data_IF_675775230691
#
_entry.id   IF_675775230691
#
_cell.length_a   1.000
_cell.length_b   1.000
_cell.length_c   1.000
_cell.angle_alpha   90.00
_cell.angle_beta   90.00
_cell.angle_gamma   90.00
#
_symmetry.space_group_name_H-M   'P 1'
#
loop_
_entity.id
_entity.type
_entity.pdbx_description
1 polymer ?
#
# COMPACT_ATOMS: atom_id res chain seq x y z
N UNK A 1 19.49 -25.02 36.89
CA UNK A 1 19.63 -26.07 35.46
C UNK A 1 19.62 -27.48 37.11
N UNK A 2 18.53 -28.12 37.21
CA UNK A 2 18.20 -29.12 38.05
C UNK A 2 18.95 -30.43 37.76
N UNK A 3 19.05 -30.74 36.87
CA UNK A 3 20.24 -32.13 36.28
C UNK A 3 21.38 -32.04 35.71
N UNK A 4 22.32 -30.99 36.76
CA UNK A 4 23.30 -30.80 35.48
C UNK A 4 24.40 -31.90 36.44
N UNK A 5 24.23 -32.06 37.71
CA UNK A 5 25.00 -32.87 38.02
C UNK A 5 24.88 -34.66 37.44
N UNK A 6 23.97 -35.05 36.85
CA UNK A 6 23.58 -36.46 36.24
C UNK A 6 23.88 -36.07 34.92
N UNK A 7 23.70 -34.89 33.59
CA UNK A 7 24.61 -34.49 33.00
C UNK A 7 26.51 -34.31 32.85
N UNK A 8 26.74 -34.35 33.96
CA UNK A 8 28.33 -33.99 34.27
C UNK A 8 28.60 -35.75 34.61
N UNK A 9 28.06 -36.55 35.21
CA UNK A 9 28.35 -38.02 35.42
C UNK A 9 28.31 -38.78 34.01
N UNK A 10 27.35 -38.40 33.28
CA UNK A 10 27.20 -39.11 32.07
C UNK A 10 28.41 -38.98 31.21
N UNK A 11 28.68 -37.74 30.81
CA UNK A 11 29.65 -37.01 30.65
C UNK A 11 31.03 -37.55 30.85
N UNK A 12 31.56 -37.24 32.16
CA UNK A 12 32.68 -37.84 33.18
C UNK A 12 32.84 -39.25 32.63
N UNK A 13 32.14 -40.06 32.72
CA UNK A 13 32.04 -41.38 32.37
C UNK A 13 31.69 -42.13 30.99
N UNK A 14 31.37 -41.10 29.76
CA UNK A 14 31.10 -41.25 28.47
C UNK A 14 31.72 -42.29 27.75
N UNK A 15 33.25 -42.27 27.96
CA UNK A 15 33.88 -43.66 27.34
C UNK A 15 33.41 -45.26 27.71
N UNK A 16 33.24 -45.44 29.67
CA UNK A 16 32.52 -46.32 29.75
C UNK A 16 31.13 -46.62 29.47
N UNK A 17 30.53 -45.66 29.20
CA UNK A 17 28.93 -46.13 29.04
C UNK A 17 28.92 -46.95 27.63
N UNK A 18 28.04 -48.21 28.07
CA UNK A 18 27.85 -49.24 26.85
C UNK A 18 26.32 -49.34 26.78
N UNK A 19 25.96 -48.47 25.64
CA UNK A 19 24.67 -48.36 24.99
C UNK A 19 23.90 -50.17 24.56
N UNK A 20 22.59 -50.30 25.61
CA UNK A 20 22.55 -51.79 24.88
C UNK A 20 20.88 -51.31 25.03
N UNK A 21 20.60 -51.12 23.68
CA UNK A 21 19.10 -50.85 23.48
C UNK A 21 18.39 -49.55 24.12
N UNK A 22 17.74 -49.64 24.81
CA UNK A 22 17.16 -48.93 25.86
C UNK A 22 17.67 -48.32 26.78
N UNK A 23 18.70 -49.07 27.87
CA UNK A 23 19.41 -48.95 28.80
C UNK A 23 20.89 -48.76 28.08
N UNK A 24 21.27 -47.76 29.89
CA UNK A 24 22.85 -47.43 29.56
C UNK A 24 23.16 -48.09 30.54
N UNK A 25 24.30 -48.95 30.33
CA UNK A 25 25.54 -49.82 31.30
C UNK A 25 26.83 -48.84 32.04
N UNK A 26 26.64 -48.79 33.17
CA UNK A 26 27.74 -48.12 33.76
C UNK A 26 28.59 -49.29 34.42
N UNK A 27 29.90 -49.12 34.70
CA UNK A 27 30.95 -49.69 36.10
C UNK A 27 30.42 -49.25 36.95
N UNK A 28 30.21 -50.40 37.99
CA UNK A 28 29.52 -49.89 39.67
C UNK A 28 30.47 -48.86 40.49
N UNK A 29 29.94 -47.85 40.34
CA UNK A 29 30.85 -46.56 41.57
C UNK A 29 30.11 -46.21 42.23
N UNK A 30 29.91 -46.09 43.72
CA UNK A 30 29.67 -45.46 44.84
C UNK A 30 29.17 -43.97 44.50
N UNK A 31 29.86 -43.06 43.50
CA UNK A 31 29.53 -41.70 42.84
C UNK A 31 28.51 -41.65 41.71
N UNK A 32 28.10 -42.67 41.21
CA UNK A 32 27.35 -42.50 40.22
C UNK A 32 25.80 -43.15 41.29
N UNK A 33 25.47 -44.17 41.83
CA UNK A 33 25.05 -45.07 42.62
C UNK A 33 24.57 -44.13 43.34
N UNK A 34 24.95 -42.98 44.39
CA UNK A 34 24.68 -41.98 45.12
C UNK A 34 23.89 -40.38 44.11
N UNK A 35 24.57 -40.65 43.60
CA UNK A 35 23.16 -39.43 42.34
C UNK A 35 22.43 -39.46 41.87
N UNK A 36 22.28 -40.89 41.05
CA UNK A 36 21.39 -41.48 40.77
C UNK A 36 19.76 -41.89 42.15
N UNK A 37 20.33 -41.93 43.13
CA UNK A 37 19.55 -42.17 44.18
C UNK A 37 19.25 -40.66 44.59
N UNK A 38 20.12 -39.68 44.69
CA UNK A 38 19.81 -38.02 45.05
C UNK A 38 18.79 -37.41 43.66
N UNK A 39 18.42 -37.87 43.01
CA UNK A 39 17.59 -37.62 41.59
C UNK A 39 16.23 -39.32 41.28
N UNK A 40 16.41 -39.42 42.37
CA UNK A 40 15.03 -40.72 42.38
C UNK A 40 15.24 -41.83 40.82
N UNK A 41 16.26 -41.51 40.27
CA UNK A 41 16.52 -42.65 39.24
C UNK A 41 16.44 -44.02 39.21
N UNK A 42 15.69 -44.96 39.10
CA UNK A 42 15.91 -46.41 38.96
C UNK A 42 17.11 -47.29 38.78
N UNK A 43 17.41 -48.09 39.06
CA UNK A 43 19.33 -48.63 38.54
C UNK A 43 18.99 -50.30 38.97
N UNK A 44 19.52 -50.92 38.29
CA UNK A 44 19.46 -52.39 38.47
C UNK A 44 21.37 -52.93 38.61
N UNK A 45 21.35 -53.64 39.06
CA UNK A 45 22.68 -54.05 39.53
C UNK A 45 23.19 -55.54 38.25
N UNK A 46 24.03 -55.23 37.26
CA UNK A 46 24.14 -56.31 36.16
C UNK A 46 25.64 -57.12 36.61
N UNK A 47 25.42 -58.31 37.44
CA UNK A 47 26.63 -58.67 38.27
C UNK A 47 27.00 -57.63 39.12
N UNK A 48 28.39 -58.08 40.38
CA UNK A 48 28.81 -57.15 40.98
C UNK A 48 29.77 -55.87 40.33
N UNK A 49 29.88 -55.84 39.16
CA UNK A 49 30.44 -54.94 38.55
C UNK A 49 29.98 -53.47 37.50
N UNK A 50 28.67 -53.73 37.67
CA UNK A 50 27.87 -52.95 36.39
C UNK A 50 26.86 -52.77 37.16
N UNK A 51 26.09 -51.26 36.74
CA UNK A 51 24.76 -50.95 36.86
C UNK A 51 24.38 -50.70 35.89
N UNK A 52 23.17 -50.67 35.51
CA UNK A 52 22.49 -50.22 34.48
C UNK A 52 21.08 -49.28 34.61
N UNK A 53 20.91 -48.68 33.99
CA UNK A 53 19.92 -47.73 33.84
C UNK A 53 18.85 -47.68 32.52
N UNK A 54 17.20 -47.31 32.62
CA UNK A 54 16.37 -47.00 31.76
C UNK A 54 16.95 -45.78 31.54
N UNK A 55 17.05 -45.67 29.70
CA UNK A 55 17.26 -43.82 29.16
C UNK A 55 16.17 -43.19 29.53
N UNK A 56 14.68 -43.86 29.56
CA UNK A 56 13.86 -43.58 29.91
C UNK A 56 12.94 -42.88 31.17
N UNK A 57 14.02 -43.44 32.09
CA UNK A 57 13.66 -43.38 33.76
C UNK A 57 14.59 -41.80 33.76
N UNK A 58 15.28 -41.41 32.42
CA UNK A 58 16.16 -39.86 32.46
C UNK A 58 15.27 -39.04 32.59
N UNK A 59 15.21 -37.83 33.51
CA UNK A 59 14.78 -36.36 33.07
C UNK A 59 14.45 -35.35 31.96
N UNK A 60 15.34 -36.26 31.32
CA UNK A 60 15.79 -35.59 29.85
C UNK A 60 16.12 -36.62 28.91
N UNK A 61 16.24 -36.30 27.44
CA UNK A 61 16.55 -37.12 26.09
C UNK A 61 18.07 -36.49 26.35
N UNK A 62 18.57 -38.13 26.55
CA UNK A 62 19.98 -38.20 26.08
C UNK A 62 20.15 -39.10 24.96
N UNK A 63 20.93 -38.23 24.23
CA UNK A 63 21.48 -38.29 22.56
C UNK A 63 22.98 -38.59 22.86
N UNK A 64 23.47 -39.54 21.89
CA UNK A 64 25.66 -39.60 21.48
C UNK A 64 26.26 -38.90 20.51
N UNK A 65 24.96 -38.02 19.92
CA UNK A 65 25.62 -37.32 18.66
C UNK A 65 24.64 -36.33 18.21
N UNK A 66 25.08 -35.26 17.34
CA UNK A 66 24.38 -34.39 16.92
C UNK A 66 23.38 -35.04 16.07
N UNK A 67 23.31 -36.21 15.31
CA UNK A 67 23.22 -36.88 14.25
C UNK A 67 22.05 -37.47 14.70
N UNK A 68 22.12 -38.15 15.75
CA UNK A 68 20.74 -38.93 16.59
C UNK A 68 19.75 -37.75 17.11
N UNK A 69 19.96 -36.55 17.80
CA UNK A 69 19.15 -35.73 18.00
C UNK A 69 18.25 -35.19 16.36
N UNK A 70 19.31 -34.88 15.63
CA UNK A 70 18.58 -34.42 14.32
C UNK A 70 17.41 -34.97 13.16
N UNK A 71 16.72 -35.85 14.36
CA UNK A 71 15.13 -36.19 13.60
C UNK A 71 13.83 -35.46 14.06
N UNK A 72 13.18 -35.22 13.24
CA UNK A 72 11.85 -34.59 13.74
C UNK A 72 11.07 -35.02 15.02
N UNK A 73 11.07 -36.72 14.76
CA UNK A 73 10.26 -37.12 15.93
C UNK A 73 11.43 -36.92 17.10
N UNK A 74 12.15 -36.35 17.35
CA UNK A 74 12.97 -35.76 18.51
C UNK A 74 13.01 -34.95 19.16
N UNK A 75 12.42 -33.95 17.79
CA UNK A 75 12.10 -32.72 18.48
C UNK A 75 10.58 -32.47 19.56
N UNK A 76 10.53 -32.75 21.04
CA UNK A 76 9.11 -32.55 21.61
C UNK A 76 9.81 -31.50 22.20
N UNK A 77 8.86 -30.96 22.63
CA UNK A 77 8.62 -29.64 23.37
C UNK A 77 8.54 -29.91 25.28
N UNK A 78 8.58 -30.68 25.44
CA UNK A 78 8.74 -30.58 27.05
C UNK A 78 9.53 -31.39 27.97
N UNK A 79 10.16 -31.87 27.36
CA UNK A 79 11.35 -32.41 27.94
C UNK A 79 13.15 -31.30 27.80
N UNK A 80 13.88 -31.68 28.81
CA UNK A 80 15.15 -31.47 28.44
C UNK A 80 15.80 -32.31 27.58
N UNK A 81 16.92 -31.74 26.63
CA UNK A 81 17.47 -32.86 25.76
C UNK A 81 18.89 -32.30 26.17
N UNK A 82 19.71 -33.64 26.31
CA UNK A 82 21.47 -33.60 26.54
C UNK A 82 21.89 -34.41 25.18
N UNK A 83 23.13 -33.87 24.90
CA UNK A 83 23.99 -34.53 23.58
C UNK A 83 25.06 -34.43 24.40
N UNK A 84 25.37 -35.94 24.33
CA UNK A 84 27.13 -36.20 24.99
C UNK A 84 27.94 -36.37 23.49
N UNK A 85 29.00 -35.93 23.18
CA UNK A 85 29.73 -35.59 21.98
C UNK A 85 30.80 -36.02 22.45
N UNK A 86 32.16 -36.85 21.48
CA UNK A 86 33.43 -36.95 22.25
C UNK A 86 34.15 -35.71 23.25
N UNK A 87 33.95 -34.60 22.50
CA UNK A 87 34.99 -33.53 23.20
C UNK A 87 33.89 -32.40 23.73
N UNK A 88 32.49 -32.23 23.19
CA UNK A 88 31.60 -31.41 23.74
C UNK A 88 30.22 -32.06 24.57
N UNK A 89 29.58 -31.14 25.84
CA UNK A 89 28.22 -31.84 25.80
C UNK A 89 27.27 -30.40 25.35
N UNK A 90 26.29 -30.49 24.57
CA UNK A 90 25.34 -29.85 24.36
C UNK A 90 24.08 -30.28 24.99
N UNK A 91 23.40 -29.60 25.95
CA UNK A 91 22.29 -30.13 26.70
C UNK A 91 21.13 -28.25 26.13
N UNK A 92 19.67 -28.33 26.63
CA UNK A 92 18.43 -27.74 25.95
C UNK A 92 18.06 -28.07 27.29
N UNK A 93 17.62 -26.97 28.32
CA UNK A 93 16.43 -27.08 29.62
C UNK A 93 16.14 -25.81 29.63
N UNK A 94 14.86 -25.59 29.90
CA UNK A 94 13.85 -24.06 30.23
C UNK A 94 14.33 -22.91 29.21
N UNK A 95 14.21 -23.21 28.13
CA UNK A 95 14.32 -22.58 26.78
C UNK A 95 15.81 -21.99 26.47
N UNK A 96 16.82 -22.41 27.77
CA UNK A 96 18.36 -22.14 27.58
C UNK A 96 19.05 -23.17 26.81
N UNK A 97 19.68 -23.02 25.80
CA UNK A 97 21.09 -23.15 25.38
C UNK A 97 22.36 -23.63 26.36
N UNK A 98 23.07 -25.04 26.75
CA UNK A 98 23.65 -24.98 27.49
C UNK A 98 25.40 -25.72 26.25
N UNK A 99 26.33 -24.54 26.97
CA UNK A 99 27.50 -25.47 26.15
C UNK A 99 28.38 -25.91 27.06
N UNK A 100 28.85 -27.08 27.38
CA UNK A 100 29.79 -27.36 28.47
C UNK A 100 29.08 -27.02 29.87
N UNK A 101 27.99 -27.19 30.41
CA UNK A 101 27.02 -27.09 31.19
C UNK A 101 26.87 -25.14 31.43
N UNK A 102 27.66 -24.57 30.74
CA UNK A 102 27.27 -23.21 30.98
C UNK A 102 26.39 -22.37 29.86
N UNK A 103 25.27 -21.70 30.63
CA UNK A 103 24.57 -21.22 29.63
C UNK A 103 25.44 -20.41 28.19
N UNK A 104 24.94 -20.71 26.99
CA UNK A 104 24.99 -20.47 25.75
C UNK A 104 24.38 -19.28 25.17
N UNK A 105 24.66 -18.03 25.09
CA UNK A 105 24.13 -17.31 23.98
C UNK A 105 24.27 -17.03 22.74
N UNK A 106 25.25 -17.93 22.70
CA UNK A 106 26.04 -17.81 21.18
C UNK A 106 25.45 -19.04 20.42
N UNK A 107 25.11 -20.27 21.23
CA UNK A 107 24.67 -21.35 20.35
C UNK A 107 23.35 -21.61 20.27
N UNK A 108 22.84 -21.80 19.07
CA UNK A 108 21.46 -22.00 18.36
C UNK A 108 21.26 -23.64 17.94
N UNK A 109 21.90 -24.68 18.46
CA UNK A 109 21.74 -26.05 17.65
C UNK A 109 20.80 -26.48 17.85
N UNK A 110 19.61 -26.07 19.56
CA UNK A 110 18.42 -26.67 19.75
C UNK A 110 17.80 -25.81 19.30
N UNK A 111 17.35 -24.86 19.63
CA UNK A 111 16.47 -23.82 18.61
C UNK A 111 16.39 -23.68 17.65
N UNK A 112 17.45 -23.48 16.37
CA UNK A 112 17.27 -23.93 15.03
C UNK A 112 16.80 -25.10 14.51
N UNK A 113 17.33 -26.77 15.41
CA UNK A 113 16.53 -28.17 15.07
C UNK A 113 15.05 -27.64 15.26
N UNK A 114 14.45 -27.02 16.85
CA UNK A 114 13.00 -26.77 17.14
C UNK A 114 12.04 -25.81 16.04
N UNK A 115 12.87 -25.12 15.44
CA UNK A 115 12.08 -23.87 14.59
C UNK A 115 11.93 -24.91 13.40
N UNK A 116 12.87 -25.33 12.77
CA UNK A 116 12.76 -25.90 11.79
C UNK A 116 11.46 -26.69 11.57
N UNK A 117 11.79 -27.64 12.57
CA UNK A 117 10.57 -28.62 12.63
C UNK A 117 9.44 -28.00 12.71
N UNK A 118 9.11 -27.03 13.80
CA UNK A 118 7.66 -26.14 13.22
C UNK A 118 7.93 -25.38 12.50
N UNK A 119 8.45 -25.04 11.46
CA UNK A 119 8.54 -24.30 10.41
C UNK A 119 7.76 -25.27 9.30
N UNK A 120 7.97 -26.91 9.25
CA UNK A 120 7.49 -27.46 8.44
C UNK A 120 6.06 -27.52 8.55
N UNK A 121 5.94 -27.92 10.37
CA UNK A 121 4.43 -28.29 10.63
C UNK A 121 3.51 -26.74 10.43
N UNK A 122 4.15 -25.70 10.79
CA UNK A 122 3.22 -24.74 10.04
C UNK A 122 2.95 -24.62 8.51
N UNK A 123 4.25 -24.73 7.19
CA UNK A 123 3.72 -24.66 6.55
C UNK A 123 2.59 -25.88 5.60
N UNK A 124 2.53 -27.06 6.95
CA UNK A 124 1.10 -28.53 6.19
C UNK A 124 0.48 -27.44 6.86
N UNK A 125 0.30 -26.88 7.74
CA UNK A 125 -1.42 -26.41 7.95
C UNK A 125 -1.54 -25.30 7.13
N UNK A 126 -0.71 -25.02 6.17
CA UNK A 126 -1.00 -23.67 5.45
C UNK A 126 -1.75 -24.26 3.76
N UNK A 127 -2.07 -25.60 4.38
CA UNK A 127 -3.06 -26.18 2.36
C UNK A 127 -4.52 -25.61 3.22
N UNK A 128 -5.10 -24.82 2.64
CA UNK A 128 -7.06 -24.80 2.76
C UNK A 128 -7.41 -25.80 2.67
N UNK A 129 -8.26 -26.29 2.55
CA UNK A 129 -9.43 -26.99 1.65
C UNK A 129 -10.70 -26.56 0.94
N UNK A 130 -10.66 -25.31 1.24
CA UNK A 130 -11.50 -24.58 0.61
C UNK A 130 -11.64 -23.85 -0.88
N UNK A 131 -12.46 -24.10 -1.83
CA UNK A 131 -12.33 -23.95 -3.17
C UNK A 131 -12.21 -22.69 -3.84
N UNK A 132 -12.28 -21.69 -2.78
CA UNK A 132 -12.40 -20.48 -3.37
C UNK A 132 -11.50 -19.12 -2.78
N UNK A 133 -10.10 -20.05 -2.18
CA UNK A 133 -9.61 -19.13 -1.33
C UNK A 133 -7.97 -19.35 -2.63
N UNK A 134 -7.05 -18.24 -1.97
CA UNK A 134 -5.70 -17.86 -2.12
C UNK A 134 -5.01 -19.07 -1.24
N UNK A 135 -4.24 -20.14 -1.97
CA UNK A 135 -3.75 -21.01 -0.91
C UNK A 135 -2.36 -20.73 -1.27
N UNK A 136 -1.47 -20.92 -0.27
CA UNK A 136 0.11 -20.59 0.30
C UNK A 136 1.10 -21.96 -0.18
N UNK A 137 0.10 -23.31 0.82
CA UNK A 137 0.03 -24.18 -0.02
C UNK A 137 -0.31 -25.01 -1.00
N UNK A 138 -0.36 -25.64 -1.67
CA UNK A 138 -1.38 -26.06 -2.28
C UNK A 138 -1.80 -27.62 -2.41
N UNK A 139 -0.88 -28.37 -2.08
CA UNK A 139 -0.87 -29.55 -1.73
C UNK A 139 0.12 -29.80 -0.67
N UNK A 140 0.08 -30.97 0.57
CA UNK A 140 0.92 -31.51 1.53
C UNK A 140 0.48 -32.74 1.04
N UNK A 141 1.69 -33.70 1.18
CA UNK A 141 1.78 -35.23 0.82
C UNK A 141 2.85 -35.32 1.80
N UNK A 142 1.97 -36.10 2.89
CA UNK A 142 2.74 -36.14 3.92
C UNK A 142 3.23 -37.75 4.25
N UNK A 143 2.70 -38.66 3.16
CA UNK A 143 3.22 -39.50 3.12
C UNK A 143 4.71 -39.96 2.11
N UNK A 144 4.64 -38.93 0.99
CA UNK A 144 6.06 -38.38 -0.10
C UNK A 144 6.74 -37.60 0.69
N UNK A 145 6.07 -36.61 1.77
CA UNK A 145 6.75 -35.29 2.48
C UNK A 145 7.31 -34.47 1.15
N UNK A 146 6.07 -34.12 0.86
CA UNK A 146 6.53 -33.06 -0.13
C UNK A 146 5.26 -31.87 0.06
N UNK A 147 5.61 -30.85 -0.28
CA UNK A 147 4.95 -29.39 0.00
C UNK A 147 5.11 -28.88 -1.38
N UNK A 148 3.90 -28.91 -1.88
CA UNK A 148 3.39 -28.06 -3.30
C UNK A 148 2.89 -26.85 -3.65
N UNK A 149 4.08 -26.23 -3.78
CA UNK A 149 3.45 -24.17 -4.55
C UNK A 149 3.18 -24.23 -5.93
N UNK A 150 2.54 -23.38 -6.63
CA UNK A 150 1.86 -22.99 -8.21
C UNK A 150 1.85 -21.91 -7.61
N UNK A 151 2.43 -21.13 -8.49
CA UNK A 151 2.18 -19.79 -9.34
C UNK A 151 1.72 -19.53 -10.22
N UNK A 152 0.78 -18.63 -10.68
CA UNK A 152 0.30 -18.71 -11.80
C UNK A 152 1.04 -16.84 -12.28
N UNK A 153 1.31 -16.00 -11.19
CA UNK A 153 2.52 -14.89 -12.09
C UNK A 153 3.74 -15.55 -12.85
N UNK A 154 4.19 -16.66 -11.75
CA UNK A 154 5.79 -17.12 -12.11
C UNK A 154 5.26 -18.11 -13.41
N UNK A 155 4.50 -18.74 -13.36
CA UNK A 155 3.92 -19.71 -14.24
C UNK A 155 4.37 -21.16 -13.97
N UNK A 156 5.07 -21.15 -12.50
CA UNK A 156 5.93 -22.27 -12.13
C UNK A 156 5.35 -23.09 -10.98
N UNK A 157 5.52 -24.59 -11.12
CA UNK A 157 5.70 -25.30 -9.78
C UNK A 157 6.61 -25.94 -9.26
N UNK A 158 6.53 -25.86 -7.87
CA UNK A 158 8.01 -25.73 -7.14
C UNK A 158 7.07 -26.89 -6.21
N UNK A 159 8.05 -28.04 -5.93
CA UNK A 159 8.09 -29.19 -5.03
C UNK A 159 9.08 -28.94 -4.04
N UNK A 160 8.97 -28.88 -2.18
CA UNK A 160 10.01 -29.00 -1.58
C UNK A 160 9.89 -30.42 -0.56
N UNK A 161 10.64 -30.69 -0.51
CA UNK A 161 10.64 -32.40 -0.05
C UNK A 161 11.83 -32.11 1.49
N UNK A 162 11.02 -32.71 2.46
CA UNK A 162 11.44 -32.54 3.47
C UNK A 162 11.30 -34.10 4.15
N UNK A 163 12.73 -34.57 4.88
CA UNK A 163 12.72 -35.49 5.20
C UNK A 163 12.75 -35.73 6.91
N UNK A 164 12.54 -37.02 7.24
CA UNK A 164 12.84 -37.03 8.82
C UNK A 164 13.91 -36.91 9.58
N UNK A 165 14.90 -36.47 8.67
CA UNK A 165 16.06 -36.18 9.00
C UNK A 165 16.44 -34.53 8.79
N UNK A 166 16.50 -33.70 10.09
CA UNK A 166 16.80 -32.46 10.23
C UNK A 166 18.20 -31.60 10.02
N UNK A 167 18.43 -30.76 8.19
CA UNK A 167 19.78 -31.01 8.54
C UNK A 167 20.55 -29.77 9.43
N UNK A 168 21.86 -30.25 9.18
CA UNK A 168 22.87 -29.38 10.25
C UNK A 168 22.90 -27.26 9.94
N UNK A 169 22.80 -27.36 10.86
CA UNK A 169 22.56 -25.70 10.47
C UNK A 169 23.66 -24.70 10.90
N UNK A 170 23.83 -23.92 11.01
CA UNK A 170 25.04 -23.20 11.86
C UNK A 170 24.65 -22.72 13.39
N UNK A 171 24.87 -23.18 13.85
CA UNK A 171 24.65 -23.07 15.43
C UNK A 171 25.40 -21.35 15.92
N UNK A 172 25.88 -20.99 14.96
CA UNK A 172 26.01 -19.06 15.44
C UNK A 172 25.39 -18.60 14.97
N UNK A 173 24.04 -18.92 14.36
CA UNK A 173 22.94 -17.93 13.64
C UNK A 173 21.90 -18.64 14.35
N UNK A 174 21.19 -17.77 15.18
CA UNK A 174 19.74 -18.09 15.20
C UNK A 174 18.76 -17.28 13.69
N UNK A 175 18.03 -18.70 13.28
CA UNK A 175 17.22 -18.48 12.65
C UNK A 175 15.67 -18.29 12.86
N UNK A 176 15.39 -18.40 14.01
CA UNK A 176 13.77 -18.31 15.18
C UNK A 176 13.47 -17.09 14.36
N UNK A 177 13.96 -15.95 14.95
CA UNK A 177 13.23 -14.53 14.23
C UNK A 177 12.72 -14.66 12.96
N UNK A 178 13.61 -14.78 12.22
CA UNK A 178 12.86 -14.74 10.78
C UNK A 178 12.09 -15.83 10.12
N UNK A 179 11.63 -16.68 10.97
CA UNK A 179 11.09 -17.79 10.85
C UNK A 179 9.98 -17.78 11.19
N UNK A 180 10.14 -16.98 12.93
CA UNK A 180 8.72 -16.28 13.35
C UNK A 180 8.06 -14.96 12.69
N UNK A 181 8.91 -14.12 12.09
CA UNK A 181 8.18 -13.40 11.38
C UNK A 181 7.31 -13.43 10.52
N UNK A 182 8.29 -14.46 9.60
CA UNK A 182 7.58 -15.04 8.24
C UNK A 182 6.02 -15.73 8.83
N UNK A 183 6.03 -16.77 9.67
CA UNK A 183 4.84 -17.27 10.33
C UNK A 183 3.85 -16.41 10.62
N UNK A 184 4.07 -15.34 10.85
CA UNK A 184 3.32 -13.79 11.66
C UNK A 184 2.76 -13.60 10.16
N UNK A 185 3.54 -12.84 9.53
CA UNK A 185 3.34 -12.39 8.17
C UNK A 185 1.96 -12.91 7.17
N UNK A 186 2.70 -14.52 7.32
CA UNK A 186 1.69 -15.04 6.70
C UNK A 186 0.19 -15.57 7.21
N UNK A 187 0.09 -15.40 8.33
CA UNK A 187 -1.25 -15.31 9.36
C UNK A 187 -1.54 -14.27 9.80
N UNK A 188 -1.22 -13.16 9.79
CA UNK A 188 -2.36 -11.81 9.88
C UNK A 188 -3.00 -11.43 8.77
N UNK A 189 -2.25 -11.67 7.80
CA UNK A 189 -2.84 -11.71 5.82
C UNK A 189 -3.01 -10.01 6.22
N UNK A 190 -1.90 -9.12 6.67
CA UNK A 190 -2.52 -7.63 6.03
C UNK A 190 -2.04 -7.30 4.55
N UNK A 191 -2.80 -6.46 3.55
CA UNK A 191 -2.53 -6.06 2.30
C UNK A 191 -2.60 -7.33 1.28
N UNK A 192 -2.72 -8.85 1.42
CA UNK A 192 -2.90 -9.72 0.93
C UNK A 192 -0.94 -10.07 0.43
N UNK A 193 0.20 -9.89 1.23
CA UNK A 193 1.56 -10.25 1.52
C UNK A 193 1.51 -11.19 1.07
N UNK A 194 1.35 -12.08 1.79
CA UNK A 194 1.25 -14.03 1.32
C UNK A 194 1.40 -14.12 -0.57
N UNK A 195 0.59 -13.43 -1.12
CA UNK A 195 0.78 -13.96 -2.46
C UNK A 195 2.42 -13.48 -2.91
N UNK A 196 2.64 -12.17 -2.49
CA UNK A 196 4.20 -11.79 -2.75
C UNK A 196 5.30 -12.29 -2.17
N UNK A 197 4.65 -13.05 -0.59
CA UNK A 197 5.82 -13.77 -0.27
C UNK A 197 5.98 -15.44 -1.25
N UNK A 198 4.41 -16.01 -1.78
CA UNK A 198 4.60 -16.70 -2.36
C UNK A 198 5.57 -17.26 -3.69
N UNK A 199 5.04 -15.83 -4.54
CA UNK A 199 6.13 -15.36 -5.68
C UNK A 199 7.92 -15.50 -5.65
N UNK A 200 8.03 -14.50 -4.47
CA UNK A 200 9.30 -14.24 -3.94
C UNK A 200 10.16 -15.61 -3.85
N UNK A 201 9.60 -16.68 -3.15
CA UNK A 201 9.70 -17.82 -2.24
C UNK A 201 10.37 -18.83 -3.71
N UNK A 202 8.97 -18.92 -4.42
CA UNK A 202 9.12 -19.37 -5.97
C UNK A 202 10.38 -19.21 -7.02
N UNK A 203 10.47 -17.89 -7.14
CA UNK A 203 11.53 -17.47 -7.49
C UNK A 203 13.31 -17.29 -7.17
N UNK A 204 13.11 -17.38 -5.68
CA UNK A 204 14.03 -17.79 -5.15
C UNK A 204 15.08 -18.89 -5.44
N UNK A 205 13.85 -20.09 -5.23
CA UNK A 205 14.59 -21.29 -5.10
C UNK A 205 14.37 -22.46 -6.19
N UNK A 206 13.37 -21.75 -7.36
CA UNK A 206 13.28 -21.96 -8.25
C UNK A 206 14.51 -22.82 -9.37
N UNK A 207 15.40 -22.48 -9.11
CA UNK A 207 16.96 -22.61 -9.89
C UNK A 207 17.87 -23.68 -8.46
N UNK A 208 17.07 -23.79 -7.48
CA UNK A 208 17.87 -24.41 -6.23
C UNK A 208 17.63 -26.27 -6.78
N UNK A 209 18.27 -27.39 -6.54
CA UNK A 209 17.83 -28.79 -6.72
C UNK A 209 16.52 -29.39 -5.72
N UNK A 210 15.84 -29.93 -6.08
CA UNK A 210 14.50 -30.06 -5.27
C UNK A 210 14.73 -30.45 -3.49
N UNK A 211 16.07 -31.52 -3.73
CA UNK A 211 16.16 -31.50 -2.54
C UNK A 211 16.46 -30.91 -1.73
N UNK A 212 17.77 -29.63 -2.09
CA UNK A 212 17.89 -28.90 -1.18
C UNK A 212 17.09 -27.19 -0.93
N UNK A 213 16.15 -27.05 -1.71
CA UNK A 213 14.87 -26.09 -1.87
C UNK A 213 14.19 -25.51 -0.53
N UNK A 214 14.23 -26.45 0.53
CA UNK A 214 13.09 -26.55 1.93
C UNK A 214 14.32 -25.69 2.65
N UNK A 215 15.84 -26.73 2.79
CA UNK A 215 16.67 -25.95 3.37
C UNK A 215 17.10 -24.95 2.81
N UNK A 216 17.46 -24.79 1.95
CA UNK A 216 17.60 -23.40 1.36
C UNK A 216 16.88 -22.00 1.58
N UNK A 217 15.70 -22.40 1.65
CA UNK A 217 14.55 -21.91 1.74
C UNK A 217 14.18 -20.79 3.29
N UNK A 218 14.68 -22.21 3.68
CA UNK A 218 14.66 -21.89 5.49
C UNK A 218 15.96 -20.86 5.64
N UNK A 219 17.11 -20.57 5.12
CA UNK A 219 18.30 -20.09 5.71
C UNK A 219 18.12 -18.53 5.09
N UNK A 220 16.90 -18.70 4.54
CA UNK A 220 16.78 -17.05 3.25
C UNK A 220 15.91 -16.58 3.45
N UNK A 221 14.61 -16.79 4.73
CA UNK A 221 13.31 -16.86 5.00
C UNK A 221 13.53 -14.96 4.82
N UNK A 222 14.70 -14.35 5.72
CA UNK A 222 15.07 -12.89 6.13
C UNK A 222 14.86 -12.11 4.28
N UNK A 223 15.43 -12.95 3.56
CA UNK A 223 15.92 -11.97 2.45
C UNK A 223 14.40 -12.16 1.36
N UNK A 224 14.02 -13.26 1.45
CA UNK A 224 12.30 -13.64 0.87
C UNK A 224 11.36 -12.72 1.51
N UNK A 225 10.87 -12.18 2.39
CA UNK A 225 10.36 -11.64 3.42
C UNK A 225 10.81 -10.20 2.86
N UNK A 226 11.87 -9.79 2.82
CA UNK A 226 12.40 -8.19 2.23
C UNK A 226 12.06 -8.20 0.61
N UNK A 227 12.32 -9.05 -0.24
CA UNK A 227 11.81 -9.05 -1.75
C UNK A 227 9.92 -8.78 -1.53
N UNK A 228 9.39 -9.56 -0.84
CA UNK A 228 7.91 -9.60 -1.20
C UNK A 228 7.70 -8.44 -0.31
N UNK A 229 8.13 -7.53 0.31
CA UNK A 229 7.95 -6.19 1.32
C UNK A 229 7.89 -5.26 0.08
N UNK A 230 9.52 -5.64 -0.57
CA UNK A 230 9.79 -4.36 -1.75
C UNK A 230 8.66 -4.35 -2.72
N UNK A 231 8.22 -5.80 -3.11
CA UNK A 231 7.14 -6.21 -4.35
C UNK A 231 5.77 -5.81 -4.31
N UNK A 232 5.81 -6.01 -3.15
CA UNK A 232 4.13 -5.24 -2.51
C UNK A 232 4.31 -3.54 -2.30
N UNK A 233 5.79 -2.87 -2.17
CA UNK A 233 5.36 -1.43 -1.82
C UNK A 233 5.46 -0.64 -3.87
N UNK A 234 6.55 -1.72 -4.33
CA UNK A 234 6.32 -1.33 -5.79
C UNK A 234 5.02 -1.35 -6.14
N UNK A 235 3.86 -3.10 -5.76
CA UNK A 235 2.82 -2.97 -6.78
C UNK A 235 1.58 -1.68 -6.03
N UNK A 236 2.21 -1.53 -4.71
CA UNK A 236 0.95 0.09 -4.27
C UNK A 236 1.34 1.11 -4.45
N UNK A 237 2.31 1.57 -4.88
CA UNK A 237 2.97 2.35 -5.61
C UNK A 237 2.67 2.61 -7.18
N UNK A 238 2.98 1.58 -7.76
CA UNK A 238 2.68 1.67 -9.33
C UNK A 238 0.98 1.88 -9.52
N UNK A 239 0.29 1.00 -8.38
CA UNK A 239 -1.38 1.21 -8.99
C UNK A 239 -1.57 2.99 -8.19
N UNK A 240 -1.03 2.99 -7.09
CA UNK A 240 -1.31 4.59 -6.88
C UNK A 240 -0.73 5.96 -7.74
N UNK A 241 0.20 5.29 -8.26
CA UNK A 241 0.76 5.79 -9.77
C UNK A 241 -0.55 6.12 -11.19
N UNK A 242 -0.76 4.84 -11.69
CA UNK A 242 -1.93 4.20 -12.10
C UNK A 242 -2.89 5.64 -12.02
N UNK A 243 -3.45 5.07 -10.67
CA UNK A 243 -4.88 5.95 -9.96
C UNK A 243 -3.93 7.62 -10.30
N UNK A 244 -3.15 8.28 -9.78
CA UNK A 244 -3.07 9.44 -10.08
C UNK A 244 -2.79 9.96 -12.05
N UNK A 245 -2.17 9.54 -12.68
CA UNK A 245 -1.98 9.32 -14.04
C UNK A 245 -3.74 9.05 -14.22
N UNK A 246 -4.28 8.74 -14.31
CA UNK A 246 -5.96 8.47 -14.62
C UNK A 246 -6.79 9.75 -14.03
N UNK A 247 -6.99 10.41 -12.85
CA UNK A 247 -7.31 11.54 -11.93
C UNK A 247 -6.16 12.41 -12.08
N UNK A 248 -5.28 12.68 -12.95
CA UNK A 248 -4.96 13.21 -14.11
C UNK A 248 -5.36 13.60 -15.24
N UNK A 249 -5.67 12.73 -15.95
CA UNK A 249 -6.32 12.90 -17.42
C UNK A 249 -7.45 13.36 -17.35
N UNK A 250 -8.30 12.51 -16.06
CA UNK A 250 -9.33 13.02 -15.82
C UNK A 250 -9.81 14.91 -15.24
N UNK A 251 -8.92 15.23 -14.71
CA UNK A 251 -8.62 16.90 -14.30
C UNK A 251 -8.74 17.43 -15.76
N UNK A 252 -7.85 17.21 -16.32
CA UNK A 252 -7.35 17.42 -17.84
C UNK A 252 -8.29 17.48 -19.13
N UNK A 253 -9.67 16.46 -18.96
CA UNK A 253 -10.33 16.37 -19.95
C UNK A 253 -11.32 17.09 -19.35
N UNK A 254 -11.90 17.40 -18.02
CA UNK A 254 -12.94 17.39 -17.54
C UNK A 254 -13.02 18.99 -17.13
N UNK A 255 -11.87 19.79 -16.69
CA UNK A 255 -11.97 20.91 -16.86
C UNK A 255 -11.38 21.77 -17.78
N UNK A 256 -10.53 21.41 -19.25
CA UNK A 256 -10.14 21.96 -20.27
C UNK A 256 -11.76 22.03 -20.67
N UNK A 257 -12.21 20.76 -20.70
CA UNK A 257 -13.71 20.76 -21.78
C UNK A 257 -14.68 22.03 -21.08
N UNK A 258 -14.97 21.61 -20.07
CA UNK A 258 -16.08 22.39 -19.25
C UNK A 258 -15.47 23.94 -19.64
N UNK A 259 -14.42 24.01 -19.22
CA UNK A 259 -14.01 25.69 -19.74
C UNK A 259 -13.93 26.56 -20.77
N UNK A 260 -13.50 25.43 -21.67
CA UNK A 260 -13.57 25.49 -23.48
C UNK A 260 -14.91 25.82 -23.62
N UNK A 261 -15.91 24.90 -23.32
CA UNK A 261 -17.31 25.58 -23.46
C UNK A 261 -17.75 26.33 -23.14
N UNK A 262 -17.54 26.76 -21.57
CA UNK A 262 -18.37 28.22 -21.09
C UNK A 262 -17.37 29.63 -22.30
N UNK A 263 -16.39 29.26 -22.40
CA UNK A 263 -15.42 29.93 -22.88
C UNK A 263 -15.98 30.57 -24.74
N UNK A 264 -16.14 29.54 -25.16
CA UNK A 264 -17.01 29.33 -26.54
C UNK A 264 -18.73 30.02 -26.03
N UNK A 265 -19.53 29.22 -25.67
CA UNK A 265 -20.63 30.23 -24.75
C UNK A 265 -20.45 31.86 -24.98
N UNK A 266 -19.92 31.97 -24.49
CA UNK A 266 -19.15 33.61 -24.06
C UNK A 266 -18.95 34.09 -25.40
N UNK A 267 -17.47 33.75 -25.92
CA UNK A 267 -17.09 33.88 -27.48
C UNK A 267 -18.38 34.08 -28.30
N UNK A 268 -19.34 33.34 -28.63
CA UNK A 268 -20.18 33.46 -29.38
C UNK A 268 -21.27 34.23 -29.37
N UNK A 269 -21.43 34.75 -28.06
CA UNK A 269 -22.30 35.57 -27.47
C UNK A 269 -21.77 37.23 -28.14
N UNK A 270 -20.28 37.21 -27.87
CA UNK A 270 -19.69 38.37 -28.23
C UNK A 270 -19.45 38.58 -29.84
N UNK A 271 -19.27 37.53 -30.21
CA UNK A 271 -19.40 37.79 -31.82
C UNK A 271 -20.52 38.35 -32.59
N UNK A 272 -21.57 38.05 -31.84
CA UNK A 272 -23.07 38.08 -32.38
C UNK A 272 -23.78 39.35 -32.20
N UNK A 273 -22.93 40.47 -30.88
CA UNK A 273 -23.22 41.43 -30.81
C UNK A 273 -22.92 42.41 -32.06
N UNK A 274 -22.28 42.30 -32.31
CA UNK A 274 -21.73 43.74 -33.18
C UNK A 274 -22.90 43.54 -34.58
N UNK A 275 -23.24 42.32 -34.78
CA UNK A 275 -24.37 41.66 -35.67
C UNK A 275 -25.49 42.51 -35.12
N UNK A 276 -26.12 42.11 -34.01
CA UNK A 276 -27.66 42.82 -33.69
C UNK A 276 -27.63 44.44 -33.35
N UNK A 277 -26.65 44.94 -32.84
CA UNK A 277 -26.31 46.20 -32.41
C UNK A 277 -26.45 47.17 -34.02
N UNK A 278 -25.77 46.65 -35.18
CA UNK A 278 -25.93 46.97 -36.04
C UNK A 278 -27.43 47.07 -36.90
N UNK A 279 -27.97 45.87 -36.69
CA UNK A 279 -29.12 45.50 -37.12
C UNK A 279 -30.17 46.42 -36.50
N UNK A 280 -29.91 46.65 -35.33
CA UNK A 280 -30.72 47.56 -34.42
C UNK A 280 -30.43 49.02 -34.78
N UNK A 281 -29.49 49.30 -35.02
CA UNK A 281 -28.91 50.61 -35.96
C UNK A 281 -29.68 51.20 -36.75
N UNK A 282 -29.48 49.80 -38.20
CA UNK A 282 -30.37 50.14 -39.31
C UNK A 282 -31.34 50.03 -39.26
N UNK A 283 -32.47 49.29 -38.18
CA UNK A 283 -33.93 49.44 -38.05
C UNK A 283 -34.73 50.42 -37.44
N UNK A 284 -33.13 51.02 -36.63
CA UNK A 284 -33.59 52.45 -36.16
C UNK A 284 -33.84 53.48 -36.94
N UNK A 285 -33.08 53.67 -37.90
CA UNK A 285 -33.01 54.41 -39.07
C UNK A 285 -33.81 54.67 -40.06
N UNK A 286 -34.66 53.60 -40.20
CA UNK A 286 -36.03 53.30 -41.08
C UNK A 286 -36.98 53.42 -40.65
N UNK A 287 -37.22 53.40 -39.46
CA UNK A 287 -38.59 53.93 -38.96
C UNK A 287 -39.12 55.18 -38.74
N UNK A 288 -40.15 55.63 -39.50
CA UNK A 288 -40.50 56.81 -39.16
C UNK A 288 -40.67 57.24 -38.29
N UNK A 289 -41.06 58.64 -38.08
CA UNK A 289 -40.70 59.49 -37.04
C UNK A 289 -42.08 59.56 -35.91
N UNK A 290 -42.68 58.15 -35.70
CA UNK A 290 -43.57 57.64 -35.07
C UNK A 290 -43.10 57.75 -33.17
N UNK A 291 -43.52 58.55 -33.04
CA UNK A 291 -42.69 58.64 -31.18
C UNK A 291 -43.27 57.75 -30.13
N UNK A 292 -44.18 56.83 -30.46
CA UNK A 292 -44.76 56.03 -29.28
C UNK A 292 -43.70 54.21 -30.10
N UNK A 293 -43.24 53.97 -31.54
CA UNK A 293 -42.80 53.39 -31.67
C UNK A 293 -41.26 53.26 -31.22
N UNK A 294 -40.76 54.66 -31.45
CA UNK A 294 -39.52 54.73 -30.67
C UNK A 294 -39.21 54.66 -29.39
N UNK A 295 -40.45 55.48 -28.58
CA UNK A 295 -39.82 54.58 -27.08
C UNK A 295 -40.32 53.24 -26.54
N UNK A 296 -41.36 52.79 -27.38
CA UNK A 296 -41.49 50.84 -26.59
C UNK A 296 -40.39 50.35 -27.82
N UNK A 297 -39.24 51.15 -28.48
CA UNK A 297 -38.08 50.44 -28.91
C UNK A 297 -36.75 50.70 -28.06
N UNK A 298 -36.76 51.85 -26.96
CA UNK A 298 -35.99 51.95 -26.02
C UNK A 298 -36.09 51.66 -24.83
N UNK A 299 -37.99 51.01 -24.90
CA UNK A 299 -37.36 49.87 -23.61
C UNK A 299 -37.17 48.50 -24.08
N UNK A 300 -37.81 48.29 -24.90
CA UNK A 300 -37.02 46.98 -25.56
C UNK A 300 -35.56 46.61 -25.21
N UNK A 301 -34.60 48.03 -25.81
CA UNK A 301 -33.63 47.72 -26.00
C UNK A 301 -32.55 47.49 -24.43
N UNK A 302 -33.06 48.36 -23.55
CA UNK A 302 -32.82 48.22 -22.32
C UNK A 302 -32.72 47.38 -21.68
N UNK A 303 -34.50 46.70 -21.53
CA UNK A 303 -34.09 45.53 -21.17
C UNK A 303 -33.41 44.23 -22.02
N UNK A 304 -33.15 44.31 -22.72
CA UNK A 304 -32.07 43.36 -23.36
C UNK A 304 -31.20 43.30 -22.88
N UNK A 305 -30.73 44.83 -22.98
CA UNK A 305 -29.38 45.20 -22.29
C UNK A 305 -29.29 44.69 -20.89
N UNK A 306 -29.95 44.95 -20.04
CA UNK A 306 -30.21 44.15 -18.20
C UNK A 306 -29.82 43.10 -18.79
N UNK A 307 -30.77 42.11 -19.41
CA UNK A 307 -30.48 40.76 -19.60
C UNK A 307 -29.52 40.25 -19.97
N UNK A 308 -29.02 41.16 -20.84
CA UNK A 308 -27.78 40.34 -21.51
C UNK A 308 -26.16 40.86 -20.05
N UNK A 309 -26.76 41.71 -19.24
CA UNK A 309 -25.61 42.18 -18.42
C UNK A 309 -25.86 40.81 -16.89
N UNK A 310 -26.88 40.53 -17.17
CA UNK A 310 -27.43 39.85 -15.79
C UNK A 310 -26.34 38.08 -16.48
N UNK A 311 -26.89 37.90 -17.63
CA UNK A 311 -26.40 36.66 -18.30
C UNK A 311 -24.87 36.46 -18.30
N UNK A 312 -24.28 37.96 -18.50
CA UNK A 312 -22.59 37.72 -18.62
C UNK A 312 -22.01 37.85 -17.17
N UNK A 313 -23.08 38.27 -16.18
CA UNK A 313 -22.45 37.88 -14.38
C UNK A 313 -22.88 36.47 -13.85
N UNK A 314 -23.48 35.50 -14.81
CA UNK A 314 -23.74 34.50 -14.10
C UNK A 314 -22.75 33.57 -15.15
N UNK A 315 -22.34 33.72 -16.56
CA UNK A 315 -20.95 33.32 -16.98
C UNK A 315 -19.51 33.57 -15.97
N UNK A 316 -19.61 34.78 -15.40
CA UNK A 316 -18.64 34.95 -14.68
C UNK A 316 -18.50 34.38 -13.49
N UNK A 317 -19.18 33.94 -12.91
CA UNK A 317 -19.55 33.19 -11.66
C UNK A 317 -19.72 31.60 -11.69
N UNK A 318 -20.06 31.24 -13.38
CA UNK A 318 -19.69 29.56 -13.12
C UNK A 318 -18.38 29.82 -13.46
N UNK A 319 -17.05 30.19 -14.14
CA UNK A 319 -15.96 30.78 -14.09
C UNK A 319 -15.25 30.62 -12.93
N UNK A 320 -16.05 31.21 -12.00
CA UNK A 320 -15.07 31.30 -11.02
C UNK A 320 -15.32 29.80 -9.85
N UNK A 321 -16.45 29.50 -10.08
CA UNK A 321 -16.59 28.23 -9.53
C UNK A 321 -15.77 27.05 -10.08
N UNK A 322 -15.79 27.29 -11.71
CA UNK A 322 -15.03 26.27 -11.76
C UNK A 322 -13.19 26.45 -12.05
N UNK A 323 -13.04 27.42 -11.77
CA UNK A 323 -12.02 27.93 -11.38
C UNK A 323 -11.77 27.43 -9.96
N UNK A 324 -12.20 27.70 -8.63
CA UNK A 324 -12.53 27.54 -7.69
C UNK A 324 -12.22 25.76 -7.45
N UNK A 325 -12.87 25.23 -8.04
CA UNK A 325 -12.62 23.78 -8.16
C UNK A 325 -11.53 23.20 -8.42
N UNK A 326 -10.87 23.86 -9.92
CA UNK A 326 -9.31 23.59 -10.33
C UNK A 326 -8.52 23.46 -9.61
N UNK A 327 -8.25 24.58 -8.45
CA UNK A 327 -7.66 25.33 -8.02
C UNK A 327 -7.51 24.12 -6.35
N UNK A 328 -8.51 23.59 -6.17
CA UNK A 328 -8.47 22.71 -4.89
C UNK A 328 -7.77 21.34 -5.02
N UNK A 329 -8.97 21.07 -6.52
CA UNK A 329 -7.88 19.44 -7.17
C UNK A 329 -6.74 19.64 -7.43
N UNK A 330 -6.07 20.85 -8.02
CA UNK A 330 -4.85 20.94 -8.14
C UNK A 330 -3.72 20.65 -7.31
N UNK A 331 -4.65 21.33 -5.87
CA UNK A 331 -3.56 21.70 -4.93
C UNK A 331 -3.66 20.14 -4.07
N UNK A 332 -4.66 19.04 -3.66
CA UNK A 332 -4.53 18.08 -3.70
C UNK A 332 -3.61 16.84 -4.50
N UNK A 333 -3.64 17.49 -5.43
CA UNK A 333 -2.55 16.40 -6.06
C UNK A 333 -1.15 16.57 -6.25
N UNK A 334 -0.78 18.31 -6.21
CA UNK A 334 0.42 18.40 -6.39
C UNK A 334 1.29 17.81 -5.22
N UNK A 335 0.90 17.62 -4.20
CA UNK A 335 1.50 17.54 -2.82
C UNK A 335 2.22 16.07 -2.86
N UNK A 336 1.53 15.09 -3.93
CA UNK A 336 1.50 13.52 -3.99
C UNK A 336 2.59 13.76 -4.03
N UNK A 337 3.78 12.13 -3.16
CA UNK A 337 5.05 11.59 -3.48
C UNK A 337 5.30 11.17 -5.25
N UNK A 338 4.23 11.45 -6.03
CA UNK A 338 4.51 10.91 -7.59
C UNK A 338 5.41 12.22 -8.04
N UNK A 339 4.76 13.18 -7.84
CA UNK A 339 5.22 14.63 -8.61
C UNK A 339 7.20 14.64 -8.16
N UNK A 340 7.29 14.51 -6.46
CA UNK A 340 8.34 14.02 -6.19
C UNK A 340 9.62 13.33 -7.10
N UNK A 341 9.02 12.22 -7.47
CA UNK A 341 9.94 11.03 -8.27
C UNK A 341 9.70 11.59 -9.86
N UNK A 342 8.87 12.20 -10.05
CA UNK A 342 8.64 12.80 -11.79
C UNK A 342 8.52 13.90 -11.84
N UNK A 343 9.66 15.20 -11.54
CA UNK A 343 9.69 16.55 -11.37
C UNK A 343 8.94 17.10 -12.96
N UNK A 344 9.49 17.09 -14.30
CA UNK A 344 8.81 16.95 -15.71
C UNK A 344 7.35 16.81 -15.91
N UNK A 345 6.42 15.97 -14.88
CA UNK A 345 4.88 15.46 -14.94
C UNK A 345 4.24 16.75 -13.88
N UNK A 346 5.01 17.28 -13.10
CA UNK A 346 4.95 18.09 -12.38
C UNK A 346 4.74 19.40 -13.31
N UNK A 347 5.61 19.77 -13.88
CA UNK A 347 5.50 20.89 -14.66
C UNK A 347 4.86 20.53 -15.58
N UNK A 348 4.25 19.68 -16.06
CA UNK A 348 3.23 19.44 -17.36
C UNK A 348 1.79 20.13 -16.95
N UNK A 349 1.95 19.52 -15.37
CA UNK A 349 0.63 19.67 -14.59
C UNK A 349 0.67 21.12 -14.30
N UNK A 350 1.67 21.68 -13.85
CA UNK A 350 1.46 23.46 -13.36
C UNK A 350 1.49 24.15 -14.57
N UNK A 351 2.13 23.76 -15.66
CA UNK A 351 2.09 24.32 -16.98
C UNK A 351 0.33 24.06 -17.31
N UNK A 352 -0.20 23.20 -17.13
CA UNK A 352 -1.83 23.06 -17.44
C UNK A 352 -2.38 23.84 -16.85
N UNK A 353 -2.51 23.62 -15.46
CA UNK A 353 -3.06 24.68 -14.29
C UNK A 353 -2.71 25.88 -14.75
N UNK A 354 -1.31 26.36 -15.29
CA UNK A 354 -1.46 27.77 -15.72
C UNK A 354 -2.19 28.21 -16.61
N UNK A 355 -2.11 26.91 -17.78
CA UNK A 355 -2.73 27.50 -19.20
C UNK A 355 -4.34 28.08 -18.86
N UNK A 356 -5.18 26.75 -18.03
CA UNK A 356 -6.60 27.17 -17.42
C UNK A 356 -6.46 28.30 -17.15
N UNK A 357 -5.42 29.35 -15.78
CA UNK A 357 -5.78 30.38 -14.86
C UNK A 357 -5.79 30.85 -16.17
N UNK A 358 -4.99 31.17 -16.95
CA UNK A 358 -4.13 32.32 -18.02
C UNK A 358 -6.10 32.64 -18.99
N UNK A 359 -6.82 31.83 -18.99
CA UNK A 359 -7.56 31.50 -20.37
C UNK A 359 -8.85 31.97 -19.36
N UNK A 360 -8.93 31.51 -17.85
CA UNK A 360 -10.25 31.84 -17.33
C UNK A 360 -9.90 33.29 -17.15
N UNK A 361 -8.69 33.90 -16.58
CA UNK A 361 -8.33 35.47 -16.50
C UNK A 361 -8.42 36.34 -17.60
N UNK A 362 -8.62 35.66 -18.80
CA UNK A 362 -8.37 36.22 -20.14
C UNK A 362 -9.87 36.24 -20.83
N UNK A 363 -10.53 35.32 -20.21
CA UNK A 363 -12.13 35.12 -20.31
C UNK A 363 -12.94 36.13 -19.75
N UNK A 364 -12.56 36.17 -18.30
CA UNK A 364 -12.93 37.14 -16.89
C UNK A 364 -12.70 38.58 -17.70
N UNK A 365 -11.83 39.31 -17.90
CA UNK A 365 -11.54 40.39 -18.44
C UNK A 365 -11.98 40.85 -19.74
N UNK A 366 -11.95 39.77 -21.17
CA UNK A 366 -13.07 39.68 -22.09
C UNK A 366 -14.27 39.88 -21.72
N UNK A 367 -15.12 39.61 -20.88
CA UNK A 367 -16.21 39.73 -20.38
C UNK A 367 -16.36 41.02 -19.65
N UNK A 368 -15.80 41.62 -18.69
CA UNK A 368 -15.53 42.66 -18.27
C UNK A 368 -15.48 43.62 -19.35
N UNK A 369 -14.58 43.86 -20.25
CA UNK A 369 -14.57 44.94 -21.20
C UNK A 369 -15.55 44.85 -22.41
N UNK A 370 -16.31 43.41 -22.75
CA UNK A 370 -17.79 43.51 -22.94
C UNK A 370 -18.61 44.26 -22.94
N UNK A 371 -19.33 43.84 -20.72
CA UNK A 371 -19.72 44.45 -20.57
C UNK A 371 -20.15 46.01 -20.44
N UNK A 372 -19.17 46.50 -20.42
CA UNK A 372 -19.09 47.90 -20.50
C UNK A 372 -19.53 48.65 -22.30
N UNK A 373 -18.66 47.88 -23.28
CA UNK A 373 -19.21 47.77 -24.61
C UNK A 373 -20.26 48.06 -24.92
N UNK A 374 -21.29 46.74 -24.41
CA UNK A 374 -22.52 46.85 -24.22
C UNK A 374 -23.56 48.21 -23.34
N UNK A 375 -23.29 48.61 -22.07
CA UNK A 375 -23.68 49.38 -22.00
C UNK A 375 -23.19 50.83 -22.46
N UNK A 376 -22.16 50.89 -23.32
CA UNK A 376 -21.86 51.79 -23.90
C UNK A 376 -22.77 51.87 -25.19
N UNK A 377 -22.55 50.89 -25.67
CA UNK A 377 -23.70 50.68 -27.36
C UNK A 377 -24.98 51.68 -27.35
N UNK A 378 -25.30 50.90 -25.86
CA UNK A 378 -26.53 50.73 -25.33
C UNK A 378 -26.94 52.62 -25.57
N UNK A 379 -25.99 53.24 -24.44
CA UNK A 379 -26.20 54.70 -24.06
C UNK A 379 -26.28 55.44 -25.50
N UNK A 380 -25.62 55.03 -26.37
CA UNK A 380 -25.44 55.49 -27.86
C UNK A 380 -26.63 55.36 -28.76
N UNK A 381 -27.32 53.98 -28.61
CA UNK A 381 -28.40 53.84 -29.29
C UNK A 381 -29.51 54.60 -28.59
N UNK A 382 -29.69 54.70 -27.43
CA UNK A 382 -30.73 55.16 -26.34
C UNK A 382 -30.72 57.00 -27.02
N UNK A 383 -29.73 57.96 -27.13
CA UNK A 383 -29.50 59.06 -27.53
C UNK A 383 -29.65 59.49 -28.56
N UNK A 384 -29.44 58.10 -29.63
CA UNK A 384 -29.65 58.40 -31.29
C UNK A 384 -31.16 58.31 -31.85
N UNK A 385 -31.59 57.12 -30.47
CA UNK A 385 -33.46 57.72 -30.82
C UNK A 385 -33.82 58.54 -30.18
N UNK A 386 -33.37 59.19 -29.05
CA UNK A 386 -33.73 60.66 -28.51
C UNK A 386 -33.90 61.48 -28.81
N UNK A 387 -32.32 61.67 -30.26
CA UNK A 387 -32.41 62.44 -30.65
C UNK A 387 -33.51 62.66 -32.34
N UNK A 388 -33.58 61.44 -32.75
CA UNK A 388 -34.86 61.27 -33.54
C UNK A 388 -35.97 61.49 -33.65
N UNK A 389 -36.08 61.68 -31.85
CA UNK A 389 -37.57 62.16 -31.34
C UNK A 389 -37.37 63.60 -31.25
N UNK A 390 -36.68 64.57 -31.33
CA UNK A 390 -36.34 65.77 -31.61
C UNK A 390 -35.58 66.59 -29.98
N UNK A 391 -35.32 65.72 -29.26
CA UNK A 391 -35.33 66.25 -27.81
C UNK A 391 -33.89 66.94 -28.04
N UNK A 392 -33.86 68.30 -27.04
CA UNK A 392 -32.30 68.76 -26.78
C UNK A 392 -31.46 67.98 -26.40
N UNK A 393 -30.20 67.99 -27.14
CA UNK A 393 -28.86 66.85 -26.77
C UNK A 393 -28.77 67.19 -25.25
N UNK A 394 -28.84 68.05 -24.33
CA UNK A 394 -28.66 68.02 -22.98
C UNK A 394 -29.78 67.07 -22.22
N UNK A 395 -31.16 67.29 -23.00
CA UNK A 395 -31.96 66.19 -22.67
C UNK A 395 -31.73 65.13 -22.58
N UNK A 396 -31.44 64.54 -23.95
CA UNK A 396 -31.06 62.84 -24.14
C UNK A 396 -29.62 62.83 -23.22
N UNK A 397 -28.88 63.66 -23.26
CA UNK A 397 -27.56 62.96 -22.22
C UNK A 397 -28.23 62.43 -20.90
N UNK A 398 -29.04 63.41 -20.24
CA UNK A 398 -29.60 63.51 -18.61
C UNK A 398 -30.43 61.77 -18.86
N UNK A 399 -31.18 61.63 -19.81
CA UNK A 399 -32.34 60.88 -19.81
C UNK A 399 -31.25 58.89 -20.01
N UNK A 400 -30.09 59.37 -21.15
CA UNK A 400 -29.35 58.56 -21.16
C UNK A 400 -28.45 57.68 -20.21
N UNK A 401 -27.83 58.80 -19.29
CA UNK A 401 -27.27 58.88 -18.00
C UNK A 401 -27.90 57.89 -16.95
N UNK A 402 -29.65 58.14 -16.70
CA UNK A 402 -30.65 57.50 -15.81
C UNK A 402 -30.60 56.30 -16.53
N UNK A 403 -30.71 55.97 -17.71
CA UNK A 403 -30.79 54.46 -18.28
C UNK A 403 -29.86 53.56 -17.96
N UNK A 404 -28.22 54.13 -17.65
CA UNK A 404 -27.11 53.61 -17.46
C UNK A 404 -27.30 53.46 -15.40
N UNK A 405 -27.49 54.48 -14.67
CA UNK A 405 -27.86 54.13 -13.67
C UNK A 405 -28.54 52.95 -13.05
N UNK A 406 -29.53 53.00 -13.69
CA UNK A 406 -30.56 51.84 -13.42
C UNK A 406 -29.99 50.61 -14.22
N UNK A 407 -29.38 50.14 -14.84
CA UNK A 407 -28.83 49.07 -15.87
C UNK A 407 -27.34 48.48 -14.62
N UNK A 408 -26.43 49.98 -14.22
CA UNK A 408 -25.35 49.68 -13.03
C UNK A 408 -26.32 49.10 -11.56
N UNK A 409 -27.05 49.43 -11.33
CA UNK A 409 -27.57 49.44 -9.90
C UNK A 409 -28.42 48.21 -9.77
N UNK A 410 -29.01 47.77 -10.87
CA UNK A 410 -29.64 45.97 -11.16
C UNK A 410 -28.33 44.91 -11.32
N UNK A 411 -27.27 45.44 -11.55
CA UNK A 411 -26.02 44.26 -11.66
C UNK A 411 -25.18 44.66 -10.16
N UNK A 412 -25.48 45.86 -9.55
CA UNK A 412 -24.72 45.79 -7.96
C UNK A 412 -25.81 44.43 -6.85
N UNK A 413 -26.71 45.07 -7.61
CA UNK A 413 -28.17 44.24 -6.98
C UNK A 413 -28.09 42.73 -6.63
N UNK A 414 -27.66 42.66 -8.26
CA UNK A 414 -27.55 41.10 -8.49
C UNK A 414 -26.33 40.23 -8.07
N UNK A 415 -25.27 41.12 -8.22
CA UNK A 415 -23.80 40.86 -7.42
C UNK A 415 -24.04 40.33 -5.94
N UNK A 416 -24.44 41.39 -5.11
CA UNK A 416 -24.70 41.02 -3.55
C UNK A 416 -25.66 40.00 -3.18
N UNK A 417 -26.72 39.30 -4.13
CA UNK A 417 -27.36 38.18 -3.65
C UNK A 417 -27.07 36.89 -4.11
N UNK A 418 -25.38 36.89 -4.49
CA UNK A 418 -24.89 35.84 -5.17
C UNK A 418 -23.19 35.73 -5.29
N UNK A 419 -22.69 36.58 -4.82
CA UNK A 419 -21.55 36.11 -3.89
C UNK A 419 -21.70 36.12 -2.55
#
# INVERSE_FOLDING_TARGET
>A
MKYIDICKILYNNRNSIKVNGDYLEFKNQTEITTNLKKHQIEYSKIKDDFIQILRGDLPFHLYFSKDEYLHISNIKNEIGSVIIENEDILSYFDDTEYLNFEPSEDNYFFSNAKIYGFFITFLKKQTKEDESGFHFIDYADNTGRKLVLTSLSEKSRIILKYNNEIPYFNEKRDYSISVKYFMQELTNNVLNISKFIKSSLIKKVTNIPEDQRLIHLFKHIDAILLDAQMNLEIYINNLSIYKIRKDYEEFKKNHLANISEVVNKINNRIISYPIIFSTLIFAVSKIPSQSILLYFLVCAISITVIYLNILTSMNESDLENIFGQAKKEHESIVDNGFFIKFPAEKEEFDNAYETINQKVHTTKKLSKTYKWALILTNLFCVMFIFRKLQFSTNTAIIIGILVLLVTVLVEIKYENNHS
#
